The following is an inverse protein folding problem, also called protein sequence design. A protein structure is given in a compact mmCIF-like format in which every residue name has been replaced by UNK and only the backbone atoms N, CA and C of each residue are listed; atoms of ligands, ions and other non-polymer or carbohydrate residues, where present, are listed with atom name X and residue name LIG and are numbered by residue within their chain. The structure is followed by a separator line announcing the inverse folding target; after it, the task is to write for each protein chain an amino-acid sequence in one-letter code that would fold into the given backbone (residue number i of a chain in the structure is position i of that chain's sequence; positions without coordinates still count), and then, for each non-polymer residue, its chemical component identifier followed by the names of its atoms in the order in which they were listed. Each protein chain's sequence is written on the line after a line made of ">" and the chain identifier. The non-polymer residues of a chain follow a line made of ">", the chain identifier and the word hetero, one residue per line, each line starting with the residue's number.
data_IF_468336425966
#
_entry.id   IF_468336425966
#
_cell.length_a   1.000
_cell.length_b   1.000
_cell.length_c   1.000
_cell.angle_alpha   90.00
_cell.angle_beta   90.00
_cell.angle_gamma   90.00
#
_symmetry.space_group_name_H-M   'P 1'
#
loop_
_entity.id
_entity.type
_entity.pdbx_description
1 polymer ?
#
# COMPACT_ATOMS: atom_id res chain seq x y z
N UNK A 1 22.31 0.51 16.34
CA UNK A 1 21.81 2.38 15.89
C UNK A 1 21.34 2.60 17.10
N UNK A 2 21.40 4.27 17.41
CA UNK A 2 20.62 4.82 18.09
C UNK A 2 18.85 4.57 18.08
N UNK A 3 18.31 4.96 19.27
CA UNK A 3 16.84 4.26 18.87
C UNK A 3 16.11 5.52 18.27
N UNK A 4 16.94 7.02 18.46
CA UNK A 4 16.16 7.65 17.21
C UNK A 4 16.56 7.40 15.96
N UNK A 5 17.81 6.80 15.61
CA UNK A 5 17.83 6.58 14.13
C UNK A 5 17.01 5.25 14.02
N UNK A 6 16.30 4.41 14.73
CA UNK A 6 15.69 2.98 14.20
C UNK A 6 14.36 4.10 13.84
N UNK A 7 13.88 4.90 14.96
CA UNK A 7 12.42 6.15 14.25
C UNK A 7 12.70 6.35 12.91
N UNK A 8 13.85 7.15 12.62
CA UNK A 8 13.71 7.88 11.64
C UNK A 8 14.11 7.13 10.41
N UNK A 9 14.48 5.85 10.48
CA UNK A 9 14.81 5.00 9.73
C UNK A 9 13.01 4.13 9.04
N UNK A 10 12.50 3.50 10.60
CA UNK A 10 11.32 3.43 10.47
C UNK A 10 9.92 4.18 9.30
N UNK A 11 10.72 5.24 9.79
CA UNK A 11 9.48 6.77 9.30
C UNK A 11 9.39 6.56 7.65
N UNK A 12 11.29 6.78 7.31
CA UNK A 12 11.32 7.20 6.27
C UNK A 12 11.02 5.51 5.14
N UNK A 13 10.64 4.31 5.51
CA UNK A 13 10.55 3.09 4.99
C UNK A 13 8.76 3.48 5.05
N UNK A 14 8.00 3.79 6.27
CA UNK A 14 6.59 3.75 6.07
C UNK A 14 6.60 4.80 4.88
N UNK A 15 7.42 6.07 4.64
CA UNK A 15 6.71 6.84 3.74
C UNK A 15 6.99 6.41 2.12
N UNK A 16 8.41 5.37 2.05
CA UNK A 16 8.60 4.71 0.39
C UNK A 16 7.13 3.49 0.41
N UNK A 17 6.82 2.92 1.10
CA UNK A 17 6.02 1.91 1.09
C UNK A 17 4.67 2.45 0.77
N UNK A 18 3.92 3.46 1.35
CA UNK A 18 3.03 4.36 0.99
C UNK A 18 2.97 5.34 -0.18
N UNK A 19 4.14 5.65 -0.84
CA UNK A 19 4.09 5.93 -2.06
C UNK A 19 4.40 4.61 -3.23
N UNK A 20 5.13 3.85 -3.19
CA UNK A 20 4.94 2.57 -3.85
C UNK A 20 3.28 1.64 -3.97
N UNK A 21 2.55 1.80 -2.42
CA UNK A 21 1.47 1.09 -2.57
C UNK A 21 0.68 2.27 -3.33
N UNK A 22 0.93 3.28 -3.44
CA UNK A 22 -0.17 4.45 -3.89
C UNK A 22 0.18 4.31 -5.77
N UNK A 23 1.54 4.45 -6.48
CA UNK A 23 1.58 3.77 -7.50
C UNK A 23 1.17 2.81 -7.93
N UNK A 24 0.95 1.56 -7.32
CA UNK A 24 0.50 0.43 -7.58
C UNK A 24 -0.80 0.54 -7.78
N UNK A 25 -1.66 1.05 -6.97
CA UNK A 25 -3.03 1.85 -6.75
C UNK A 25 -3.48 1.87 -7.80
N UNK A 26 -2.60 3.17 -8.23
CA UNK A 26 -3.20 4.03 -9.46
C UNK A 26 -2.61 3.24 -10.85
N UNK A 27 -1.93 2.37 -11.20
CA UNK A 27 -1.82 1.53 -12.08
C UNK A 27 -3.32 0.43 -11.94
N UNK A 28 -3.49 -0.23 -11.26
CA UNK A 28 -4.27 -1.04 -11.30
C UNK A 28 -5.51 -0.30 -11.59
N UNK A 29 -5.95 0.99 -11.22
CA UNK A 29 -7.27 1.61 -11.10
C UNK A 29 -7.05 1.97 -12.92
N UNK A 30 -5.77 2.55 -13.52
CA UNK A 30 -5.85 2.95 -15.00
C UNK A 30 -6.01 1.56 -16.00
N UNK A 31 -5.77 0.80 -15.48
CA UNK A 31 -6.04 -0.61 -15.74
C UNK A 31 -7.27 -1.07 -16.41
N UNK A 32 -8.20 -1.08 -14.84
CA UNK A 32 -9.47 -1.16 -14.60
C UNK A 32 -10.51 -0.22 -15.50
N UNK A 33 -10.11 0.51 -15.68
CA UNK A 33 -10.32 2.34 -16.49
C UNK A 33 -10.63 2.10 -17.87
N UNK A 34 -9.53 0.95 -18.59
CA UNK A 34 -9.16 0.81 -19.73
C UNK A 34 -9.82 0.04 -20.43
N UNK A 35 -10.65 -0.94 -19.24
CA UNK A 35 -11.63 -1.99 -19.72
C UNK A 35 -12.82 -1.64 -20.38
N UNK A 36 -13.19 -2.01 -21.60
CA UNK A 36 -14.72 -1.90 -21.98
C UNK A 36 -15.69 -2.18 -21.35
N UNK A 37 -15.39 -3.00 -20.39
CA UNK A 37 -16.85 -3.85 -19.32
C UNK A 37 -17.61 -2.84 -18.86
N UNK A 38 -19.07 -3.52 -18.42
CA UNK A 38 -20.04 -2.22 -17.81
C UNK A 38 -19.19 -2.09 -16.43
N UNK A 39 -20.02 -1.10 -15.47
CA UNK A 39 -19.19 -0.78 -14.32
C UNK A 39 -19.65 -2.03 -13.54
N UNK A 40 -20.68 -2.02 -13.34
CA UNK A 40 -20.95 -3.24 -12.43
C UNK A 40 -20.28 -4.44 -12.80
N UNK A 41 -19.53 -4.77 -13.19
CA UNK A 41 -18.26 -5.81 -13.19
C UNK A 41 -17.21 -5.20 -12.95
N UNK A 42 -16.89 -3.73 -12.98
CA UNK A 42 -14.92 -3.50 -12.73
C UNK A 42 -15.55 -2.62 -11.16
N UNK A 43 -16.49 -2.60 -10.35
CA UNK A 43 -16.85 -1.87 -9.31
C UNK A 43 -16.34 -3.39 -8.20
N UNK A 44 -16.52 -4.32 -8.40
CA UNK A 44 -15.97 -5.23 -7.59
C UNK A 44 -14.38 -5.50 -7.56
N UNK A 45 -13.92 -5.47 -8.58
CA UNK A 45 -12.34 -4.87 -8.91
C UNK A 45 -11.73 -3.95 -8.55
N UNK A 46 -12.27 -2.65 -8.76
CA UNK A 46 -11.75 -1.60 -7.67
C UNK A 46 -11.77 -1.81 -6.41
N UNK A 47 -13.06 -2.07 -5.63
CA UNK A 47 -13.11 -2.72 -4.80
C UNK A 47 -12.02 -3.42 -3.76
N UNK A 48 -12.27 -4.74 -4.42
CA UNK A 48 -11.03 -6.01 -3.89
C UNK A 48 -9.67 -5.63 -4.07
N UNK A 49 -9.08 -4.56 -5.40
CA UNK A 49 -7.92 -3.97 -5.23
C UNK A 49 -7.38 -3.28 -4.17
N UNK A 50 -8.75 -2.36 -3.97
CA UNK A 50 -7.85 -1.20 -3.09
C UNK A 50 -8.19 -2.08 -1.36
N UNK A 51 -8.72 -3.25 -1.22
CA UNK A 51 -8.94 -3.91 -0.06
C UNK A 51 -7.68 -4.79 0.41
N UNK A 52 -6.95 -5.57 -1.09
CA UNK A 52 -6.04 -6.00 -1.20
C UNK A 52 -4.56 -5.44 -0.63
N UNK A 53 -4.68 -4.58 -1.56
CA UNK A 53 -3.56 -3.07 -1.31
C UNK A 53 -3.37 -2.54 0.22
N UNK A 54 -4.55 -2.22 0.70
CA UNK A 54 -4.57 -2.08 1.95
C UNK A 54 -4.36 -2.49 3.27
N UNK A 55 -4.75 -4.29 2.95
CA UNK A 55 -4.49 -5.14 3.71
C UNK A 55 -2.88 -5.71 3.76
N UNK A 56 -1.97 -5.55 2.66
CA UNK A 56 -0.39 -5.22 2.45
C UNK A 56 0.22 -4.36 3.09
N UNK A 57 -0.59 -3.02 3.02
CA UNK A 57 0.35 -2.11 3.30
C UNK A 57 -0.14 -1.96 5.18
N UNK A 58 -1.08 -2.30 5.22
CA UNK A 58 -1.17 -2.42 6.81
C UNK A 58 -0.58 -3.60 7.54
N UNK A 59 -0.44 -4.55 7.10
CA UNK A 59 0.75 -5.50 7.72
C UNK A 59 2.29 -5.23 7.63
N UNK A 60 2.39 -4.25 6.18
CA UNK A 60 4.06 -3.75 5.97
C UNK A 60 4.71 -2.75 7.06
N UNK A 61 3.20 -1.96 7.26
CA UNK A 61 3.22 -0.67 8.37
C UNK A 61 3.48 -1.68 9.79
N UNK A 62 2.74 -2.67 10.34
CA UNK A 62 3.01 -3.10 11.21
C UNK A 62 3.98 -4.09 11.53
N UNK A 63 4.98 -4.47 10.71
CA UNK A 63 5.77 -4.86 10.16
C UNK A 63 7.03 -4.24 10.80
N UNK A 64 6.86 -2.99 10.30
CA UNK A 64 8.25 -1.81 10.26
C UNK A 64 7.91 -1.75 11.80
N UNK A 65 6.90 -1.38 12.05
CA UNK A 65 6.90 -0.58 13.54
C UNK A 65 7.24 -2.06 14.68
N UNK A 66 6.98 -3.23 14.37
CA UNK A 66 7.58 -4.42 15.53
C UNK A 66 9.33 -4.30 15.30
N UNK A 67 9.58 -4.32 14.15
CA UNK A 67 11.46 -4.24 13.78
C UNK A 67 11.71 -2.85 14.58
N UNK A 68 11.15 -1.74 14.29
CA UNK A 68 11.75 -0.61 15.20
C UNK A 68 11.67 -0.59 16.98
N UNK A 69 10.64 -1.81 17.13
CA UNK A 69 10.19 -1.76 18.27
C UNK A 69 11.34 -2.77 19.22
N UNK A 70 11.93 -3.60 18.19
CA UNK A 70 12.90 -4.31 18.79
C UNK A 70 13.96 -3.75 18.59
#
# INVERSE_FOLDING_TARGET
>A
MKQETKIKVANSVKIVLGVIGFIVWIDIILTIASSPAPFIEQAPYCMVSTMIISAILTGLFKGVEYWSKG
#
